data_IF_284577984986
#
_entry.id   IF_284577984986
#
_cell.length_a   1.000
_cell.length_b   1.000
_cell.length_c   1.000
_cell.angle_alpha   90.00
_cell.angle_beta   90.00
_cell.angle_gamma   90.00
#
_symmetry.space_group_name_H-M   'P 1'
#
loop_
_entity.id
_entity.type
_entity.pdbx_description
1 polymer ?
#
# COMPACT_ATOMS: atom_id res chain seq x y z
N UNK A 1 -1.61 19.60 -3.66
CA UNK A 1 -2.11 18.71 -5.01
C UNK A 1 -3.01 18.36 -3.33
N UNK A 2 -4.22 17.59 -3.87
CA UNK A 2 -4.93 16.60 -2.72
C UNK A 2 -5.87 15.53 -3.26
N UNK A 3 -6.90 14.58 -2.58
CA UNK A 3 -7.51 14.07 -3.02
C UNK A 3 -8.75 14.80 -2.89
N UNK A 4 -10.03 15.08 -3.83
CA UNK A 4 -10.90 15.84 -4.13
C UNK A 4 -11.73 15.56 -3.41
N UNK A 5 -12.71 16.46 -2.85
CA UNK A 5 -13.60 16.58 -1.55
C UNK A 5 -14.72 15.37 -2.00
N UNK A 6 -15.16 15.16 -3.35
CA UNK A 6 -16.38 14.09 -3.58
C UNK A 6 -16.11 13.12 -3.59
N UNK A 7 -14.46 12.27 -3.41
CA UNK A 7 -14.65 11.22 -3.68
C UNK A 7 -14.81 11.10 -2.13
N UNK A 8 -14.98 11.75 -0.66
CA UNK A 8 -15.11 11.13 -0.02
C UNK A 8 -16.72 10.99 1.18
N UNK A 9 -17.27 10.57 -0.45
CA UNK A 9 -18.65 10.62 -0.46
C UNK A 9 -19.02 9.18 -0.98
N UNK A 10 -17.87 8.48 -1.40
CA UNK A 10 -17.64 6.91 -2.24
C UNK A 10 -16.63 6.14 -2.22
N UNK A 11 -17.06 5.18 -1.11
CA UNK A 11 -16.17 4.08 -0.47
C UNK A 11 -15.34 3.31 -1.82
N UNK A 12 -15.85 3.37 -3.09
CA UNK A 12 -15.32 2.73 -4.35
C UNK A 12 -14.36 3.83 -5.09
N UNK A 13 -14.46 5.11 -4.94
CA UNK A 13 -13.21 6.17 -5.72
C UNK A 13 -12.39 6.25 -4.89
N UNK A 14 -12.75 6.04 -3.37
CA UNK A 14 -10.81 5.87 -2.63
C UNK A 14 -10.33 4.86 -3.00
N UNK A 15 -10.49 3.51 -2.87
CA UNK A 15 -10.09 2.44 -3.06
C UNK A 15 -9.51 2.28 -4.52
N UNK A 16 -9.98 3.09 -5.32
CA UNK A 16 -9.51 3.22 -6.63
C UNK A 16 -8.49 4.49 -6.40
N UNK A 17 -8.55 5.49 -5.88
CA UNK A 17 -7.84 6.26 -5.83
C UNK A 17 -6.34 5.96 -4.65
N UNK A 18 -6.85 5.53 -3.71
CA UNK A 18 -5.29 5.03 -2.75
C UNK A 18 -4.49 3.63 -4.00
N UNK A 19 -5.69 2.93 -4.77
CA UNK A 19 -5.00 1.80 -5.23
C UNK A 19 -3.56 2.64 -5.69
N UNK A 20 -4.58 3.29 -7.07
CA UNK A 20 -3.62 4.54 -8.13
C UNK A 20 -2.16 4.69 -7.28
N UNK A 21 -2.28 5.72 -6.20
CA UNK A 21 -1.41 6.28 -5.26
C UNK A 21 -0.21 4.45 -5.16
N UNK A 22 -0.77 3.59 -4.00
CA UNK A 22 -0.28 2.11 -4.01
C UNK A 22 0.80 1.91 -4.72
N UNK A 23 0.77 1.93 -6.11
CA UNK A 23 0.74 1.43 -7.33
C UNK A 23 2.07 2.00 -8.12
N UNK A 24 1.85 3.94 -7.81
CA UNK A 24 2.62 4.47 -8.41
C UNK A 24 4.22 4.55 -7.60
N UNK A 25 3.76 5.34 -6.29
CA UNK A 25 4.93 5.98 -5.32
C UNK A 25 4.45 4.77 -3.87
N UNK A 26 3.83 3.90 -4.10
CA UNK A 26 3.99 2.52 -3.06
C UNK A 26 4.92 1.75 -3.02
N UNK A 27 5.48 0.48 -2.10
CA UNK A 27 6.46 -0.39 -2.58
C UNK A 27 5.88 -1.49 -1.46
N UNK A 28 6.06 -2.88 -1.39
CA UNK A 28 5.98 -3.75 -0.48
C UNK A 28 7.40 -4.23 -0.36
N UNK A 29 7.73 -4.56 1.07
CA UNK A 29 9.23 -4.91 1.18
C UNK A 29 9.51 -5.14 2.60
N UNK A 30 10.83 -6.18 2.61
CA UNK A 30 10.86 -6.96 3.86
C UNK A 30 10.67 -6.11 4.81
N UNK A 31 10.38 -6.65 6.37
CA UNK A 31 10.31 -6.04 7.87
C UNK A 31 10.87 -6.85 8.53
N UNK A 32 11.72 -6.51 9.36
CA UNK A 32 13.02 -7.49 9.83
C UNK A 32 12.13 -8.10 11.05
N UNK A 33 10.75 -7.89 11.63
CA UNK A 33 9.76 -8.55 13.10
C UNK A 33 8.64 -9.27 12.33
N UNK A 34 8.17 -8.58 11.11
CA UNK A 34 6.82 -9.06 10.36
C UNK A 34 6.57 -9.46 9.66
N UNK A 35 8.60 -9.46 8.77
CA UNK A 35 8.62 -10.29 7.62
C UNK A 35 8.13 -9.67 6.57
N UNK A 36 6.70 -8.50 6.68
CA UNK A 36 6.30 -7.84 5.69
C UNK A 36 5.81 -6.50 6.12
N UNK A 37 6.30 -5.70 5.23
CA UNK A 37 5.73 -3.79 5.08
C UNK A 37 4.95 -3.36 4.01
N UNK A 38 4.51 -2.69 4.28
CA UNK A 38 4.06 -1.72 2.80
C UNK A 38 4.40 -0.22 3.04
N UNK A 39 5.00 0.41 1.99
CA UNK A 39 5.26 2.44 2.64
C UNK A 39 4.68 2.52 1.43
N UNK A 40 4.05 3.92 1.85
CA UNK A 40 3.84 4.96 0.68
C UNK A 40 4.58 6.17 1.10
N UNK A 41 5.33 7.10 -0.43
CA UNK A 41 5.68 8.28 -0.06
C UNK A 41 5.48 9.25 -0.47
N UNK A 42 4.38 10.24 0.03
CA UNK A 42 3.75 11.40 0.00
C UNK A 42 4.29 12.78 0.30
N UNK A 43 5.18 13.56 -0.47
CA UNK A 43 5.94 14.75 -0.16
C UNK A 43 5.33 15.73 -0.38
N UNK A 44 4.23 15.74 -1.16
CA UNK A 44 3.22 16.66 -0.94
C UNK A 44 2.05 17.04 0.21
N UNK A 45 2.36 17.95 1.29
CA UNK A 45 1.73 17.79 2.68
C UNK A 45 -0.16 17.68 2.67
N UNK A 46 -0.60 18.22 1.49
CA UNK A 46 -2.34 18.57 1.34
C UNK A 46 -2.76 16.80 0.65
N UNK A 47 -1.92 16.17 0.08
CA UNK A 47 -1.94 14.79 -0.53
C UNK A 47 -1.87 14.01 0.55
N UNK A 48 -0.91 14.05 1.26
CA UNK A 48 -0.11 13.34 2.49
C UNK A 48 -1.55 13.03 3.33
N UNK A 49 -2.44 14.56 3.95
CA UNK A 49 -3.08 14.62 4.47
C UNK A 49 -4.56 13.83 4.52
N UNK A 50 -4.84 14.22 3.25
CA UNK A 50 -5.91 13.50 2.41
C UNK A 50 -5.59 11.80 2.05
N UNK A 51 -4.85 11.67 2.23
CA UNK A 51 -4.61 9.85 2.28
C UNK A 51 -4.94 9.39 3.41
N UNK A 52 -4.28 10.04 4.56
CA UNK A 52 -4.52 9.59 6.16
C UNK A 52 -5.53 9.78 6.31
N UNK A 53 -7.01 10.44 6.00
CA UNK A 53 -7.81 10.21 5.93
C UNK A 53 -8.73 9.32 5.18
N UNK A 54 -8.25 9.10 3.98
CA UNK A 54 -8.84 8.12 3.02
C UNK A 54 -8.65 7.09 3.84
N UNK A 55 -7.28 6.18 4.77
CA UNK A 55 -7.15 5.32 5.29
C UNK A 55 -7.98 5.30 6.16
N UNK A 56 -7.69 6.49 7.16
CA UNK A 56 -8.82 6.23 8.41
C UNK A 56 -10.70 6.28 8.39
N UNK A 57 -10.93 6.15 7.25
CA UNK A 57 -12.14 6.50 6.95
C UNK A 57 -12.65 4.85 6.36
N UNK A 58 -11.18 3.84 5.81
CA UNK A 58 -11.41 2.64 5.31
C UNK A 58 -10.94 1.51 6.91
N UNK A 59 -10.75 2.36 7.88
CA UNK A 59 -10.84 1.78 8.99
C UNK A 59 -9.39 1.29 8.90
N UNK A 60 -7.88 1.44 8.49
CA UNK A 60 -7.12 1.27 8.23
C UNK A 60 -6.22 1.26 9.40
N UNK A 61 -5.12 0.77 10.29
CA UNK A 61 -4.41 1.38 10.88
C UNK A 61 -3.31 1.51 10.39
N UNK A 62 -2.73 2.57 10.23
CA UNK A 62 -1.57 3.10 9.55
C UNK A 62 -0.34 3.70 10.19
N UNK A 63 0.90 3.50 9.90
CA UNK A 63 1.70 4.69 10.77
C UNK A 63 2.35 5.70 10.10
N UNK A 64 2.77 6.65 10.25
CA UNK A 64 2.74 8.05 9.48
C UNK A 64 4.41 8.19 10.17
N UNK A 65 5.62 8.36 9.54
CA UNK A 65 6.95 8.89 9.98
C UNK A 65 7.75 9.88 9.04
N UNK A 66 7.53 10.78 9.01
CA UNK A 66 7.88 12.11 7.84
C UNK A 66 7.19 12.17 6.74
N UNK A 67 7.53 12.11 5.48
CA UNK A 67 6.62 11.81 4.51
C UNK A 67 6.56 10.32 3.94
N UNK A 68 6.11 9.40 4.61
CA UNK A 68 6.08 7.86 4.79
C UNK A 68 4.67 7.75 5.25
N UNK A 69 3.26 7.13 4.86
CA UNK A 69 2.47 6.01 5.39
C UNK A 69 2.84 4.80 5.46
N UNK A 70 3.08 4.17 6.57
CA UNK A 70 3.54 2.99 6.42
C UNK A 70 2.25 1.83 6.99
N UNK A 71 2.36 0.28 6.88
CA UNK A 71 1.54 -0.27 7.80
C UNK A 71 2.38 -2.20 7.49
N UNK A 72 2.37 -2.98 8.30
CA UNK A 72 3.42 -3.92 8.28
C UNK A 72 2.60 -5.14 9.04
N UNK A 73 3.11 -6.26 8.63
CA UNK A 73 2.87 -7.82 9.31
C UNK A 73 1.69 -7.90 8.27
N UNK A 74 1.59 -9.28 8.26
CA UNK A 74 0.59 -10.28 7.36
C UNK A 74 -0.83 -9.72 7.16
N UNK A 75 -1.45 -9.64 8.65
CA UNK A 75 -2.66 -9.35 8.46
C UNK A 75 -3.10 -8.05 8.27
N UNK A 76 -2.34 -7.22 8.11
CA UNK A 76 -2.50 -5.84 7.66
C UNK A 76 -2.40 -5.61 6.22
N UNK A 77 -1.49 -6.29 5.54
CA UNK A 77 -1.51 -6.32 4.40
C UNK A 77 -2.38 -7.54 3.62
N UNK A 78 -2.67 -8.12 4.31
CA UNK A 78 -4.16 -9.14 3.41
C UNK A 78 -5.11 -8.19 3.45
N UNK A 79 -5.68 -7.04 4.58
CA UNK A 79 -6.42 -6.67 4.67
C UNK A 79 -6.62 -5.28 3.59
N UNK A 80 -4.97 -5.01 3.16
CA UNK A 80 -4.98 -4.31 2.30
C UNK A 80 -5.09 -4.40 0.94
N UNK A 81 -4.66 -5.82 0.71
CA UNK A 81 -4.76 -6.57 -1.01
C UNK A 81 -6.21 -6.96 -1.03
N UNK A 82 -7.20 -7.19 0.00
CA UNK A 82 -8.52 -7.63 -0.26
C UNK A 82 -9.12 -6.61 -0.34
N UNK A 83 -8.93 -5.20 0.18
CA UNK A 83 -10.25 -4.40 0.09
C UNK A 83 -9.61 -2.76 -0.85
N UNK A 84 -8.27 -2.72 -1.04
CA UNK A 84 -7.51 -1.85 -2.37
C UNK A 84 -6.88 -2.64 -3.28
N UNK A 85 -6.26 -3.45 -3.19
CA UNK A 85 -5.52 -4.44 -3.94
C UNK A 85 -4.58 -3.53 -4.54
N UNK A 86 -4.23 -3.74 -5.39
CA UNK A 86 -2.98 -3.60 -6.42
C UNK A 86 -3.14 -3.86 -7.99
N UNK A 87 -3.02 -2.77 -8.99
CA UNK A 87 -2.78 -3.49 -10.42
C UNK A 87 -1.04 -3.47 -10.53
N UNK A 88 -0.47 -3.00 -9.67
CA UNK A 88 1.60 -2.99 -10.11
C UNK A 88 1.65 -4.51 -10.14
N UNK A 89 1.91 -5.41 -11.09
CA UNK A 89 2.42 -6.60 -11.33
C UNK A 89 3.18 -6.93 -10.18
N UNK A 90 4.40 -6.01 -10.12
CA UNK A 90 5.66 -6.57 -9.25
C UNK A 90 4.92 -7.02 -7.37
N UNK A 91 3.86 -5.52 -7.07
CA UNK A 91 3.17 -5.97 -5.70
C UNK A 91 2.38 -7.45 -5.65
N UNK A 92 1.67 -7.64 -7.02
CA UNK A 92 1.30 -8.49 -6.87
C UNK A 92 1.96 -10.08 -6.71
N UNK A 93 2.96 -9.97 -7.47
CA UNK A 93 3.71 -11.11 -7.16
C UNK A 93 4.48 -11.06 -6.32
N UNK A 94 5.32 -9.91 -5.37
CA UNK A 94 5.69 -9.97 -4.12
C UNK A 94 4.44 -10.96 -3.17
N UNK A 95 3.64 -10.14 -2.88
CA UNK A 95 2.47 -10.77 -2.02
C UNK A 95 2.42 -12.24 -2.36
N UNK A 96 1.83 -12.61 -3.49
CA UNK A 96 1.64 -14.36 -4.03
C UNK A 96 2.68 -14.90 -3.33
N UNK A 97 3.56 -14.51 -3.61
CA UNK A 97 4.82 -15.31 -2.65
C UNK A 97 5.07 -15.12 -1.77
N UNK A 98 4.93 -14.01 -1.11
CA UNK A 98 4.90 -13.60 0.30
C UNK A 98 3.89 -15.28 1.02
N UNK A 99 2.46 -15.17 0.56
CA UNK A 99 1.57 -15.96 0.74
C UNK A 99 1.99 -17.15 0.84
N UNK A 100 2.38 -17.65 -0.14
CA UNK A 100 2.90 -19.09 -0.25
C UNK A 100 3.82 -19.07 0.33
N UNK A 101 5.01 -18.37 0.67
CA UNK A 101 6.25 -18.85 1.30
C UNK A 101 6.88 -18.73 2.52
N UNK A 102 5.94 -17.41 3.12
CA UNK A 102 6.20 -16.40 4.27
C UNK A 102 7.30 -15.93 3.84
N UNK A 103 8.12 -15.61 2.77
CA UNK A 103 9.20 -15.24 2.60
C UNK A 103 8.55 -13.84 1.65
N UNK A 104 9.58 -12.47 1.78
CA UNK A 104 9.74 -11.58 1.30
C UNK A 104 10.21 -11.53 -0.07
N UNK A 105 10.11 -11.24 -1.45
CA UNK A 105 10.90 -11.07 -2.45
C UNK A 105 11.66 -9.66 -1.96
N UNK A 106 12.65 -10.04 -1.92
CA UNK A 106 13.73 -8.12 -3.53
C UNK A 106 13.21 -7.86 -4.47
N UNK A 107 13.53 -6.65 -4.52
CA UNK A 107 12.83 -5.63 -5.88
C UNK A 107 13.41 -6.71 -7.35
N UNK A 108 14.79 -6.78 -7.54
CA UNK A 108 14.88 -7.82 -8.16
C UNK A 108 14.46 -8.88 -8.51
N UNK A 109 13.93 -9.91 -7.04
CA UNK A 109 13.61 -11.14 -7.41
C UNK A 109 12.70 -10.92 -8.14
N UNK A 110 11.35 -9.70 -7.84
CA UNK A 110 10.28 -9.61 -8.22
C UNK A 110 10.10 -9.59 -9.36
N UNK A 111 11.28 -8.92 -9.96
CA UNK A 111 11.49 -8.39 -11.72
C UNK A 111 12.23 -9.83 -12.44
N UNK A 112 12.67 -10.69 -11.94
CA UNK A 112 13.33 -11.70 -12.45
C UNK A 112 12.02 -12.68 -12.58
N UNK A 113 11.19 -13.02 -12.08
CA UNK A 113 10.09 -13.56 -12.31
C UNK A 113 8.62 -12.77 -13.15
N UNK A 114 8.96 -11.21 -13.39
CA UNK A 114 7.89 -11.23 -14.41
C UNK A 114 8.92 -10.78 -15.73
N UNK A 115 10.09 -11.19 -15.87
CA UNK A 115 10.40 -11.82 -17.13
C UNK A 115 10.05 -13.09 -17.62
#
# INVERSE_FOLDING_TARGET
AKIPDYYFNDNKLFRACLRGLSDTDGTVCPHQHTKIMYCLTITIPELMSSAIRAYKQLNFSIGVSGDNIYFYGEKKLTKFFEEIGSSNSKHLVKWKHFKKTGIMLRATEAEQLLK
#
